data_IF_425881115103
#
_entry.id   IF_425881115103
#
_cell.length_a   1.000
_cell.length_b   1.000
_cell.length_c   1.000
_cell.angle_alpha   90.00
_cell.angle_beta   90.00
_cell.angle_gamma   90.00
#
_symmetry.space_group_name_H-M   'P 1'
#
loop_
_entity.id
_entity.type
_entity.pdbx_description
1 polymer ?
#
# COMPACT_ATOMS: atom_id res chain seq x y z
N UNK A 1 -0.18 61.54 22.01
CA UNK A 1 -1.33 60.27 21.73
C UNK A 1 -0.90 59.05 21.12
N UNK A 2 -0.73 58.04 21.63
CA UNK A 2 -0.12 56.50 21.10
C UNK A 2 -1.90 56.01 20.81
N UNK A 3 -2.67 56.38 20.00
CA UNK A 3 -3.37 55.60 19.18
C UNK A 3 -3.14 54.42 19.03
N UNK A 4 -2.67 53.33 19.17
CA UNK A 4 -2.20 51.73 18.97
C UNK A 4 -2.48 50.79 19.23
N UNK A 5 -3.18 51.15 20.53
CA UNK A 5 -3.29 49.72 21.38
C UNK A 5 -4.52 49.20 21.23
N UNK A 6 -5.99 49.22 20.89
CA UNK A 6 -6.58 48.03 20.59
C UNK A 6 -7.15 47.89 19.03
N UNK A 7 -6.82 48.81 18.47
CA UNK A 7 -6.72 48.66 16.42
C UNK A 7 -6.33 47.79 15.86
N UNK A 8 -4.70 47.70 16.68
CA UNK A 8 -3.64 46.95 16.30
C UNK A 8 -4.14 45.57 16.36
N UNK A 9 -3.88 45.72 17.96
CA UNK A 9 -3.93 44.18 18.51
C UNK A 9 -5.52 43.33 17.49
N UNK A 10 -6.62 43.64 17.19
CA UNK A 10 -7.40 43.30 16.24
C UNK A 10 -7.06 43.03 15.01
N UNK A 11 -6.01 44.03 14.42
CA UNK A 11 -5.50 43.70 13.31
C UNK A 11 -4.93 42.50 13.15
N UNK A 12 -3.71 42.05 14.27
CA UNK A 12 -3.25 41.25 14.32
C UNK A 12 -4.25 39.80 14.40
N UNK A 13 -5.00 39.78 15.18
CA UNK A 13 -6.20 38.66 15.96
C UNK A 13 -6.68 38.36 14.10
N UNK A 14 -7.25 39.26 13.46
CA UNK A 14 -8.02 38.93 11.98
C UNK A 14 -6.39 38.30 11.08
N UNK A 15 -5.46 38.86 11.21
CA UNK A 15 -3.79 38.15 10.46
C UNK A 15 -4.26 36.73 10.80
N UNK A 16 -3.59 36.91 12.30
CA UNK A 16 -3.71 35.13 12.50
C UNK A 16 -4.54 33.94 12.27
N UNK A 17 -5.93 34.44 12.29
CA UNK A 17 -7.15 34.04 11.89
C UNK A 17 -6.88 33.69 10.45
N UNK A 18 -6.63 34.21 9.73
CA UNK A 18 -6.73 34.44 8.03
C UNK A 18 -5.44 33.48 8.05
N UNK A 19 -4.39 33.15 8.39
CA UNK A 19 -3.09 32.46 8.77
C UNK A 19 -3.28 30.99 8.72
N UNK A 20 -4.09 30.83 9.66
CA UNK A 20 -4.39 29.77 10.25
C UNK A 20 -5.68 29.29 9.00
N UNK A 21 -6.47 29.94 8.24
CA UNK A 21 -7.12 29.31 7.48
C UNK A 21 -6.52 29.45 6.07
N UNK A 22 -5.30 29.72 5.79
CA UNK A 22 -4.29 29.58 4.83
C UNK A 22 -3.74 28.53 4.86
N UNK A 23 -3.68 28.40 6.39
CA UNK A 23 -2.62 26.95 6.26
C UNK A 23 -3.42 25.85 6.20
N UNK A 24 -4.65 26.01 6.52
CA UNK A 24 -6.08 24.67 6.52
C UNK A 24 -5.96 24.41 5.04
N UNK A 25 -6.01 25.50 3.91
CA UNK A 25 -6.65 25.88 2.44
C UNK A 25 -5.49 25.33 1.61
N UNK A 26 -4.35 25.50 2.34
CA UNK A 26 -2.77 25.03 1.63
C UNK A 26 -2.79 23.15 1.65
N UNK A 27 -3.00 22.77 3.04
CA UNK A 27 -2.56 21.27 3.77
C UNK A 27 -3.85 20.57 3.06
N UNK A 28 -5.12 21.07 2.54
CA UNK A 28 -6.36 20.57 1.56
C UNK A 28 -6.01 20.21 0.24
N UNK A 29 -5.26 21.48 -0.55
CA UNK A 29 -4.51 21.75 -1.81
C UNK A 29 -3.37 20.60 -1.86
N UNK A 30 -2.21 20.98 -1.07
CA UNK A 30 -1.37 19.53 -0.87
C UNK A 30 -1.86 18.22 -1.10
N UNK A 31 -2.57 18.23 -0.12
CA UNK A 31 -3.52 16.51 0.01
C UNK A 31 -4.00 15.63 -1.35
N UNK A 32 -5.23 16.85 -1.99
CA UNK A 32 -5.41 17.07 -3.48
C UNK A 32 -4.79 16.48 -4.24
N UNK A 33 -3.70 17.89 -4.30
CA UNK A 33 -2.55 17.36 -5.69
C UNK A 33 -2.16 15.93 -5.25
N UNK A 34 -1.13 15.66 -4.01
CA UNK A 34 -0.73 14.45 -3.98
C UNK A 34 -2.15 13.05 -4.43
N UNK A 35 -2.83 13.36 -4.29
CA UNK A 35 -4.16 12.09 -4.89
C UNK A 35 -4.05 12.26 -6.17
N UNK A 36 -4.14 13.02 -7.06
CA UNK A 36 -3.66 13.16 -8.80
C UNK A 36 -2.81 13.03 -9.32
N UNK A 37 -1.32 12.79 -8.12
CA UNK A 37 0.04 12.68 -8.66
C UNK A 37 -0.25 11.05 -8.43
N UNK A 38 -0.72 11.02 -7.31
CA UNK A 38 -0.19 8.89 -6.77
C UNK A 38 -1.04 8.41 -7.90
N UNK A 39 -2.63 9.00 -8.67
CA UNK A 39 -3.45 8.47 -9.48
C UNK A 39 -2.98 8.50 -10.78
N UNK A 40 -2.26 9.37 -11.24
CA UNK A 40 -1.84 9.57 -12.75
C UNK A 40 -0.19 8.88 -12.51
N UNK A 41 0.42 8.53 -11.51
CA UNK A 41 1.34 7.58 -11.00
C UNK A 41 1.07 6.02 -11.47
N UNK A 42 -0.08 5.67 -10.91
CA UNK A 42 -0.93 4.31 -11.24
C UNK A 42 -1.49 4.37 -12.54
N UNK A 43 -2.35 5.26 -13.05
CA UNK A 43 -2.93 5.66 -14.57
C UNK A 43 -1.69 5.00 -15.78
N UNK A 44 -0.37 5.67 -15.51
CA UNK A 44 0.63 5.86 -16.49
C UNK A 44 2.07 4.56 -16.02
N UNK A 45 1.53 3.79 -14.72
CA UNK A 45 2.60 3.02 -13.79
C UNK A 45 4.38 3.29 -13.94
N UNK A 46 4.11 4.71 -14.16
CA UNK A 46 5.00 5.78 -13.16
C UNK A 46 5.89 5.45 -11.61
N UNK A 47 7.33 4.90 -11.56
CA UNK A 47 7.25 4.55 -10.10
C UNK A 47 7.99 5.68 -9.49
N UNK A 48 8.03 5.53 -8.25
CA UNK A 48 8.60 6.79 -7.65
C UNK A 48 10.45 6.79 -7.93
N UNK A 49 10.72 5.82 -8.53
CA UNK A 49 11.90 5.95 -9.23
C UNK A 49 12.48 7.01 -10.26
N UNK A 50 11.23 6.60 -11.19
CA UNK A 50 11.53 7.45 -12.30
C UNK A 50 10.34 9.23 -12.00
N UNK A 51 10.24 9.28 -10.93
CA UNK A 51 9.90 10.70 -11.28
C UNK A 51 11.28 11.42 -9.80
N UNK A 52 12.03 10.66 -9.27
CA UNK A 52 13.32 11.23 -9.31
C UNK A 52 14.07 11.39 -9.84
N UNK A 53 14.06 10.82 -11.17
CA UNK A 53 15.23 10.81 -12.28
C UNK A 53 16.14 9.86 -12.00
N UNK A 54 16.04 8.82 -11.08
CA UNK A 54 16.50 7.44 -11.03
C UNK A 54 16.77 6.88 -12.00
N UNK A 55 17.56 6.84 -12.93
CA UNK A 55 17.62 5.91 -13.78
C UNK A 55 17.21 3.96 -13.71
N UNK A 56 15.97 3.99 -13.54
CA UNK A 56 15.79 2.39 -13.46
C UNK A 56 16.18 2.34 -14.85
N UNK A 57 17.80 1.21 -15.03
CA UNK A 57 17.95 0.54 -15.76
C UNK A 57 16.87 -0.63 -16.33
N UNK A 58 16.40 -0.49 -17.15
CA UNK A 58 15.27 -1.57 -17.68
C UNK A 58 14.89 -2.85 -16.68
N UNK A 59 13.94 -2.27 -15.92
CA UNK A 59 12.98 -3.20 -15.31
C UNK A 59 11.71 -2.48 -15.55
N UNK A 60 11.15 -2.57 -16.67
CA UNK A 60 9.48 -2.44 -17.20
C UNK A 60 9.36 -3.29 -16.19
N UNK A 61 7.94 -3.15 -15.09
CA UNK A 61 6.82 -3.91 -13.95
C UNK A 61 7.09 -5.19 -14.66
N UNK A 62 7.92 -6.23 -13.66
CA UNK A 62 8.40 -7.23 -13.69
C UNK A 62 6.74 -7.37 -13.39
N UNK A 63 6.18 -8.30 -13.94
CA UNK A 63 4.72 -8.61 -13.44
C UNK A 63 5.48 -9.70 -12.28
N UNK A 64 4.40 -9.30 -11.22
CA UNK A 64 5.05 -10.05 -9.92
C UNK A 64 5.40 -11.61 -10.43
N UNK A 65 6.37 -12.31 -9.85
CA UNK A 65 6.18 -13.37 -10.95
C UNK A 65 5.53 -14.97 -9.28
N UNK A 66 4.30 -14.51 -9.64
CA UNK A 66 3.58 -15.37 -8.46
C UNK A 66 3.80 -16.42 -8.62
N UNK A 67 4.50 -16.54 -7.21
CA UNK A 67 5.52 -17.75 -6.46
C UNK A 67 4.45 -18.91 -6.34
N UNK A 68 4.18 -19.85 -7.58
CA UNK A 68 3.30 -20.60 -8.06
C UNK A 68 3.59 -21.83 -6.68
N UNK A 69 4.67 -22.15 -6.48
CA UNK A 69 4.96 -23.21 -5.41
C UNK A 69 5.70 -23.49 -4.12
N UNK A 70 5.57 -23.45 -2.71
CA UNK A 70 6.01 -23.02 -1.65
C UNK A 70 6.27 -24.65 -0.88
N UNK A 71 7.53 -24.91 -0.62
CA UNK A 71 7.81 -25.95 0.34
C UNK A 71 7.38 -25.52 1.86
N UNK A 72 6.47 -26.38 2.35
CA UNK A 72 6.14 -26.42 3.98
C UNK A 72 7.16 -26.73 4.97
N UNK A 73 8.62 -27.18 4.39
CA UNK A 73 9.27 -27.95 5.26
C UNK A 73 10.31 -26.71 5.47
N UNK A 74 11.02 -26.27 4.32
CA UNK A 74 12.23 -25.21 4.56
C UNK A 74 11.48 -23.55 3.92
N UNK A 75 10.24 -23.68 3.76
CA UNK A 75 9.70 -22.27 3.25
C UNK A 75 9.99 -22.05 1.86
N UNK A 76 10.87 -22.38 1.17
CA UNK A 76 11.69 -22.17 -0.34
C UNK A 76 10.62 -22.38 -1.25
N UNK A 77 10.40 -21.19 -2.15
CA UNK A 77 9.42 -20.93 -3.18
C UNK A 77 9.98 -20.99 -4.99
N UNK A 78 9.41 -21.47 -5.13
CA UNK A 78 9.68 -21.33 -6.77
C UNK A 78 8.62 -21.07 -7.94
N UNK A 79 8.68 -20.17 -8.54
CA UNK A 79 7.90 -19.79 -9.58
C UNK A 79 7.56 -20.42 -10.72
N UNK A 80 7.94 -21.76 -10.74
CA UNK A 80 7.18 -22.64 -11.92
C UNK A 80 8.37 -22.25 -13.82
N UNK A 81 8.99 -21.68 -13.10
CA UNK A 81 10.41 -21.49 -14.34
C UNK A 81 11.56 -21.87 -13.95
N UNK A 82 12.34 -22.51 -15.17
CA UNK A 82 14.23 -22.95 -14.98
C UNK A 82 13.90 -24.58 -14.53
N UNK A 83 14.82 -24.72 -13.71
CA UNK A 83 14.89 -26.09 -13.04
C UNK A 83 14.93 -26.12 -11.99
N UNK A 84 13.65 -27.31 -11.83
CA UNK A 84 12.97 -27.90 -10.62
C UNK A 84 14.21 -28.02 -9.60
N UNK A 85 13.79 -27.44 -8.12
CA UNK A 85 14.24 -27.89 -7.23
C UNK A 85 14.08 -28.84 -6.35
N UNK A 86 15.24 -29.50 -5.51
CA UNK A 86 15.44 -30.96 -5.17
C UNK A 86 14.14 -31.22 -4.29
N UNK A 87 13.13 -30.33 -4.12
CA UNK A 87 12.26 -30.31 -2.87
C UNK A 87 10.88 -30.61 -3.77
N UNK A 88 10.85 -30.20 -5.20
CA UNK A 88 9.53 -30.20 -5.75
C UNK A 88 10.01 -31.62 -7.05
N UNK A 89 11.20 -31.88 -7.16
CA UNK A 89 11.68 -33.09 -8.03
C UNK A 89 10.86 -34.21 -7.92
N UNK A 90 10.27 -34.68 -8.42
CA UNK A 90 9.78 -36.25 -7.80
C UNK A 90 8.41 -36.32 -7.43
N UNK A 91 7.95 -35.40 -6.66
CA UNK A 91 7.17 -34.77 -5.95
C UNK A 91 6.09 -34.59 -6.57
N UNK A 92 4.43 -34.75 -5.88
CA UNK A 92 3.55 -34.15 -6.47
C UNK A 92 3.29 -32.91 -6.66
N UNK A 93 3.64 -32.13 -7.15
CA UNK A 93 3.50 -30.12 -7.38
C UNK A 93 2.43 -29.81 -7.36
N UNK A 94 1.02 -30.23 -7.09
CA UNK A 94 -0.24 -29.75 -6.94
C UNK A 94 -0.03 -30.06 -5.35
N UNK A 95 0.73 -30.71 -4.38
CA UNK A 95 0.87 -30.55 -2.76
C UNK A 95 1.31 -29.46 -2.53
N UNK A 96 2.51 -29.00 -3.49
CA UNK A 96 3.01 -26.94 -3.12
C UNK A 96 2.88 -26.10 -3.97
N UNK A 97 1.48 -25.98 -4.26
CA UNK A 97 0.87 -25.06 -5.10
C UNK A 97 0.53 -24.00 -3.81
N UNK A 98 0.89 -22.80 -4.28
CA UNK A 98 0.17 -21.79 -2.96
C UNK A 98 -1.09 -21.20 -3.26
N UNK A 99 -1.85 -21.39 -4.28
CA UNK A 99 -2.62 -20.97 -4.92
C UNK A 99 -3.81 -22.30 -3.78
N UNK A 100 -3.44 -23.52 -4.08
CA UNK A 100 -4.01 -24.54 -3.10
C UNK A 100 -3.90 -23.83 -1.30
N UNK A 101 -2.86 -23.61 -1.19
CA UNK A 101 -2.17 -23.31 0.28
C UNK A 101 -3.57 -21.78 0.75
N UNK A 102 -3.88 -21.08 -0.08
CA UNK A 102 -4.74 -19.92 0.13
C UNK A 102 -5.92 -19.98 0.00
N UNK A 103 -6.21 -20.87 -0.45
CA UNK A 103 -8.13 -21.79 -0.43
C UNK A 103 -7.91 -23.04 0.96
N UNK A 104 -6.86 -22.87 1.65
CA UNK A 104 -7.11 -23.95 2.82
C UNK A 104 -6.35 -23.02 4.07
N UNK A 105 -7.27 -21.86 4.40
CA UNK A 105 -7.07 -20.82 5.36
C UNK A 105 -7.74 -21.32 6.76
N UNK A 106 -7.06 -21.79 7.53
CA UNK A 106 -7.77 -22.01 8.74
C UNK A 106 -8.40 -21.65 9.40
N UNK A 107 -9.03 -20.07 9.15
CA UNK A 107 -9.23 -18.84 9.86
C UNK A 107 -10.68 -18.81 9.46
N UNK A 108 -11.29 -19.44 8.60
CA UNK A 108 -13.22 -19.63 9.06
C UNK A 108 -13.73 -20.13 10.15
N UNK A 109 -12.85 -20.89 10.64
CA UNK A 109 -13.32 -21.54 11.67
C UNK A 109 -13.19 -21.30 13.16
N UNK A 110 -13.57 -19.78 13.38
CA UNK A 110 -13.45 -19.18 14.71
C UNK A 110 -14.73 -18.14 14.49
N UNK A 111 -15.90 -18.23 13.66
CA UNK A 111 -16.93 -17.54 13.23
C UNK A 111 -18.35 -18.62 13.17
N UNK A 112 -18.37 -20.10 13.66
CA UNK A 112 -19.59 -20.64 13.81
C UNK A 112 -19.77 -21.15 15.68
N UNK A 113 -19.22 -20.48 16.27
CA UNK A 113 -19.69 -21.18 17.84
C UNK A 113 -20.75 -19.82 18.41
N UNK A 114 -21.52 -18.44 17.42
CA UNK A 114 -22.17 -17.96 18.51
C UNK A 114 -23.56 -17.99 18.45
N UNK A 115 -24.02 -18.74 17.72
CA UNK A 115 -25.31 -19.38 17.49
C UNK A 115 -25.47 -21.33 17.60
N UNK A 116 -25.36 -21.41 19.15
CA UNK A 116 -25.74 -22.94 19.33
C UNK A 116 -26.31 -22.35 20.48
N UNK A 117 -27.71 -22.05 20.72
CA UNK A 117 -28.45 -22.46 22.02
C UNK A 117 -29.47 -21.31 22.32
N UNK A 118 -30.88 -22.26 21.51
CA UNK A 118 -32.13 -21.93 22.34
C UNK A 118 -33.04 -22.38 21.04
N UNK A 119 -33.22 -24.25 21.50
CA UNK A 119 -34.74 -24.16 21.40
C UNK A 119 -35.09 -25.18 22.82
#
# INVERSE_FOLDING_TARGET
MTYRSPQVAELMAQRESLEKELAEARRKEERLALIEIVEKMRQYGITLNELMGRKTGTQSAVPDVAIKYRDPASGATWSGRGRAPQWLAGKDRDAFLVERSANLSPRQASQASLFADED
#
